data_IF_502879129803
#
_entry.id   IF_502879129803
#
_cell.length_a   1.000
_cell.length_b   1.000
_cell.length_c   1.000
_cell.angle_alpha   90.00
_cell.angle_beta   90.00
_cell.angle_gamma   90.00
#
_symmetry.space_group_name_H-M   'P 1'
#
loop_
_entity.id
_entity.type
_entity.pdbx_description
1 polymer ?
#
# COMPACT_ATOMS: atom_id res chain seq x y z
N UNK A 1 -11.02 -5.99 -15.23
CA UNK A 1 -10.49 -6.79 -14.51
C UNK A 1 -11.58 -7.68 -13.97
N UNK A 2 -11.37 -9.11 -14.41
CA UNK A 2 -12.05 -9.71 -13.70
C UNK A 2 -11.97 -10.04 -11.88
N UNK A 3 -12.53 -9.16 -10.96
CA UNK A 3 -11.37 -9.85 -9.63
C UNK A 3 -12.61 -11.09 -9.15
N UNK A 4 -11.13 -12.32 -8.81
CA UNK A 4 -11.68 -13.79 -8.54
C UNK A 4 -11.03 -13.98 -6.94
N UNK A 5 -10.17 -13.49 -6.69
CA UNK A 5 -10.11 -13.43 -5.23
C UNK A 5 -10.22 -11.93 -4.17
N UNK A 6 -10.33 -12.24 -2.72
CA UNK A 6 -10.96 -11.32 -1.81
C UNK A 6 -9.73 -11.37 -1.41
N UNK A 7 -8.78 -10.62 -1.04
CA UNK A 7 -7.91 -9.98 -0.17
C UNK A 7 -7.65 -10.07 1.58
N UNK A 8 -6.78 -10.66 2.21
CA UNK A 8 -6.50 -10.79 3.50
C UNK A 8 -6.87 -9.52 4.21
N UNK A 9 -6.39 -8.09 3.38
CA UNK A 9 -6.10 -6.72 4.03
C UNK A 9 -6.36 -5.61 3.03
N UNK A 10 -7.34 -4.88 3.67
CA UNK A 10 -7.19 -3.46 2.70
C UNK A 10 -5.86 -2.72 3.10
N UNK A 11 -5.74 -1.81 2.42
CA UNK A 11 -4.88 -0.60 2.54
C UNK A 11 -5.22 0.61 2.48
N UNK A 12 -5.07 1.27 3.44
CA UNK A 12 -5.42 3.12 3.14
C UNK A 12 -3.72 3.38 3.46
N UNK A 13 -3.74 4.45 2.76
CA UNK A 13 -2.83 5.34 2.66
C UNK A 13 -2.97 6.91 2.84
N UNK A 14 -2.76 7.52 3.35
CA UNK A 14 -3.29 8.79 4.68
C UNK A 14 -1.65 9.83 3.76
N UNK A 15 -2.10 11.08 3.26
CA UNK A 15 -0.78 12.49 3.25
C UNK A 15 -1.30 12.79 4.75
N UNK A 16 0.10 12.79 5.37
CA UNK A 16 -0.56 13.44 6.88
C UNK A 16 0.42 14.57 7.14
N UNK A 17 0.97 14.65 5.75
CA UNK A 17 2.00 16.28 5.92
C UNK A 17 2.98 16.52 4.55
N UNK A 18 4.28 17.47 4.99
CA UNK A 18 5.17 17.44 4.05
C UNK A 18 6.27 17.89 5.21
N UNK A 19 7.40 17.16 4.43
CA UNK A 19 8.66 16.77 5.13
C UNK A 19 9.64 18.51 5.15
N UNK A 20 9.19 19.28 4.59
CA UNK A 20 10.25 20.35 4.29
C UNK A 20 9.47 21.69 3.74
N UNK A 21 8.11 21.56 3.75
CA UNK A 21 6.99 22.67 3.11
C UNK A 21 5.75 22.60 3.70
N UNK A 22 4.60 23.72 3.23
CA UNK A 22 3.32 23.55 3.75
C UNK A 22 2.16 23.34 2.30
N UNK A 23 3.03 23.36 1.80
CA UNK A 23 1.76 23.63 -0.04
C UNK A 23 1.86 22.52 -0.88
N UNK A 24 1.80 21.58 -1.88
CA UNK A 24 1.53 20.79 -3.14
C UNK A 24 2.67 21.38 -4.10
N UNK A 25 1.63 22.75 -4.62
CA UNK A 25 2.49 23.59 -5.81
C UNK A 25 4.02 23.47 -5.77
N UNK A 26 4.46 22.80 -6.64
CA UNK A 26 6.13 23.35 -7.65
C UNK A 26 6.53 22.43 -6.30
N UNK A 27 6.17 21.62 -5.38
CA UNK A 27 6.74 20.73 -4.72
C UNK A 27 6.60 19.02 -4.85
N UNK A 28 5.08 18.73 -5.09
CA UNK A 28 5.00 17.82 -5.68
C UNK A 28 4.26 17.34 -7.06
N UNK A 29 5.02 16.93 -7.79
CA UNK A 29 4.61 16.64 -8.93
C UNK A 29 3.08 15.56 -8.85
N UNK A 30 2.80 14.71 -7.98
CA UNK A 30 1.77 14.23 -7.97
C UNK A 30 -0.14 14.77 -7.48
N UNK A 31 0.52 16.33 -7.00
CA UNK A 31 -0.14 17.31 -6.30
C UNK A 31 -0.77 16.48 -4.96
N UNK A 32 -0.29 15.19 -4.10
CA UNK A 32 -0.23 15.28 -2.98
C UNK A 32 -1.01 16.52 -2.16
N UNK A 33 -1.77 16.36 -1.29
CA UNK A 33 -2.85 17.21 0.01
C UNK A 33 -2.70 16.59 0.88
N UNK A 34 -2.69 17.36 2.25
CA UNK A 34 -3.10 16.81 3.64
C UNK A 34 -4.23 16.36 3.72
N UNK A 35 -4.49 15.09 3.95
CA UNK A 35 -5.92 14.51 4.34
C UNK A 35 -6.73 13.73 2.97
N UNK A 36 -5.44 13.57 1.70
CA UNK A 36 -5.11 12.92 0.89
C UNK A 36 -5.45 11.19 1.14
N UNK A 37 -6.50 10.31 0.81
CA UNK A 37 -6.53 9.06 1.26
C UNK A 37 -6.56 8.34 0.01
N UNK A 38 -5.68 6.99 0.27
CA UNK A 38 -5.76 6.32 -1.00
C UNK A 38 -6.46 4.70 -0.75
N UNK A 39 -6.64 3.57 -1.40
CA UNK A 39 -7.06 2.89 -0.78
C UNK A 39 -6.48 1.48 -1.62
N UNK A 40 -6.62 0.48 -1.34
CA UNK A 40 -6.25 -0.65 -2.23
C UNK A 40 -6.16 -2.06 -1.52
N UNK A 41 -6.46 -3.50 -1.92
CA UNK A 41 -6.55 -4.58 -1.58
C UNK A 41 -5.27 -5.09 -2.34
N UNK A 42 -5.10 -5.35 -3.56
CA UNK A 42 -3.64 -5.61 -4.30
C UNK A 42 -3.02 -4.65 -4.78
N UNK A 43 -4.23 -4.14 -6.11
CA UNK A 43 -3.21 -3.00 -6.96
C UNK A 43 -2.78 -1.95 -6.28
N UNK A 44 -2.41 -1.04 -7.19
CA UNK A 44 -1.94 0.01 -6.74
C UNK A 44 -3.03 0.97 -5.96
N UNK A 45 -2.58 2.06 -4.87
CA UNK A 45 -3.21 2.51 -4.54
C UNK A 45 -3.97 3.55 -5.02
N UNK A 46 -5.37 3.45 -5.20
CA UNK A 46 -6.00 4.86 -5.67
C UNK A 46 -7.08 5.63 -5.09
N UNK A 47 -7.16 7.12 -4.92
CA UNK A 47 -8.17 8.22 -4.03
C UNK A 47 -9.31 7.59 -5.01
N UNK A 48 -10.51 8.35 -4.04
CA UNK A 48 -12.19 8.33 -4.77
C UNK A 48 -12.09 8.78 -5.55
N UNK A 49 -11.44 9.35 -6.60
CA UNK A 49 -11.68 10.11 -7.60
C UNK A 49 -10.54 9.41 -8.65
N UNK A 50 -9.99 8.50 -8.31
CA UNK A 50 -9.62 7.08 -9.21
C UNK A 50 -7.68 7.55 -9.79
N UNK A 51 -7.60 8.73 -8.81
CA UNK A 51 -6.03 8.82 -9.33
C UNK A 51 -5.38 8.05 -8.54
N UNK A 52 -4.21 7.94 -9.28
CA UNK A 52 -3.06 6.91 -8.16
C UNK A 52 -1.75 7.46 -7.84
N UNK A 53 -1.21 6.92 -6.57
CA UNK A 53 -0.22 7.26 -5.86
C UNK A 53 0.88 7.15 -6.38
N UNK A 54 1.54 7.91 -6.58
CA UNK A 54 2.82 8.13 -7.52
C UNK A 54 3.93 6.85 -7.52
N UNK A 55 4.36 6.68 -8.43
CA UNK A 55 4.83 5.04 -8.77
C UNK A 55 6.53 4.81 -7.45
N UNK A 56 7.26 6.08 -7.14
CA UNK A 56 8.00 6.67 -6.54
C UNK A 56 7.54 5.85 -5.20
N UNK A 57 6.63 6.81 -4.66
CA UNK A 57 6.13 6.15 -3.59
C UNK A 57 6.04 4.82 -3.16
N UNK A 58 5.25 4.21 -4.40
CA UNK A 58 4.53 2.70 -4.68
C UNK A 58 5.94 2.05 -4.04
N UNK A 59 7.05 2.30 -3.92
CA UNK A 59 8.79 1.48 -4.02
C UNK A 59 8.62 1.25 -2.65
N UNK A 60 8.32 2.29 -2.03
CA UNK A 60 8.55 2.30 -0.64
C UNK A 60 7.03 1.23 -0.18
N UNK A 61 6.04 1.25 -0.29
CA UNK A 61 4.49 0.90 0.24
C UNK A 61 4.76 -0.82 -0.20
N UNK A 62 5.25 -0.85 -1.46
CA UNK A 62 4.99 -2.41 -1.85
C UNK A 62 5.07 -3.39 -0.89
N UNK A 63 6.66 -2.93 -0.60
CA UNK A 63 7.51 -4.57 0.13
C UNK A 63 6.38 -4.17 1.50
N UNK A 64 5.71 -3.02 1.94
CA UNK A 64 4.94 -3.12 3.20
C UNK A 64 4.32 -3.70 3.51
N UNK A 65 3.22 -3.60 2.35
CA UNK A 65 2.72 -4.46 1.75
C UNK A 65 2.61 -5.59 1.67
N UNK A 66 3.49 -6.21 1.45
CA UNK A 66 4.10 -7.32 1.32
C UNK A 66 4.37 -8.19 2.80
N UNK A 67 4.94 -7.29 3.34
CA UNK A 67 5.57 -7.44 5.03
C UNK A 67 3.98 -8.07 5.78
N UNK A 68 3.03 -7.10 5.50
CA UNK A 68 1.81 -7.58 6.21
C UNK A 68 0.96 -8.86 5.78
N UNK A 69 1.04 -8.90 4.46
CA UNK A 69 0.36 -9.99 3.98
C UNK A 69 0.99 -11.69 4.39
N UNK A 70 2.30 -11.07 4.41
CA UNK A 70 2.94 -12.27 4.49
C UNK A 70 2.89 -13.09 6.47
N UNK A 71 2.14 -12.33 7.09
CA UNK A 71 1.48 -12.23 8.53
C UNK A 71 2.57 -11.67 9.20
N UNK A 72 3.04 -10.56 8.79
CA UNK A 72 4.48 -9.76 9.41
C UNK A 72 3.72 -8.85 10.39
N UNK A 73 5.19 -8.38 11.10
CA UNK A 73 4.49 -6.95 12.11
C UNK A 73 5.15 -5.78 11.56
N UNK A 74 4.87 -4.42 11.01
CA UNK A 74 5.53 -3.49 10.74
C UNK A 74 6.61 -3.04 11.43
N UNK A 75 5.86 -3.10 13.12
CA UNK A 75 7.06 -2.99 14.17
C UNK A 75 8.54 -3.34 14.19
N UNK A 76 8.88 -4.15 13.27
CA UNK A 76 10.01 -4.71 12.81
C UNK A 76 10.73 -4.78 11.56
N UNK A 77 10.10 -3.60 11.15
CA UNK A 77 10.38 -2.24 10.18
C UNK A 77 10.21 -1.20 10.43
N UNK A 78 9.94 -1.03 12.05
CA UNK A 78 10.22 0.70 12.51
C UNK A 78 8.63 1.43 12.14
N UNK A 79 7.65 0.62 12.06
CA UNK A 79 6.41 1.09 11.96
C UNK A 79 5.80 1.31 13.32
N UNK A 80 4.92 2.45 13.25
CA UNK A 80 4.24 2.97 14.59
C UNK A 80 3.51 1.97 15.48
N UNK A 81 2.80 0.91 14.70
CA UNK A 81 2.47 0.11 15.23
C UNK A 81 2.43 -1.43 14.23
N UNK A 82 2.04 -2.40 15.03
CA UNK A 82 1.88 -3.72 13.96
C UNK A 82 1.56 -3.76 12.28
N UNK A 83 0.45 -2.89 12.15
CA UNK A 83 -0.54 -2.57 10.91
C UNK A 83 -0.42 -1.13 11.06
N UNK A 84 0.53 -0.32 11.16
CA UNK A 84 0.98 1.04 10.87
C UNK A 84 2.40 1.55 10.69
N UNK A 85 2.86 2.28 9.11
CA UNK A 85 4.08 2.89 9.37
C UNK A 85 3.96 4.01 8.75
N UNK A 86 4.17 5.29 9.30
CA UNK A 86 4.75 6.44 8.40
C UNK A 86 5.88 6.08 8.03
N UNK A 87 5.71 6.52 6.34
CA UNK A 87 6.98 6.76 5.76
C UNK A 87 7.00 7.97 4.76
N UNK A 88 8.29 8.45 4.73
CA UNK A 88 8.40 9.73 3.49
C UNK A 88 8.70 9.21 2.06
N UNK A 89 7.96 10.08 1.34
CA UNK A 89 8.25 9.37 -0.23
C UNK A 89 9.70 9.83 -0.43
N UNK A 90 10.61 8.79 -1.69
CA UNK A 90 11.91 8.95 -2.23
C UNK A 90 12.41 10.23 -2.50
N UNK A 91 11.29 11.12 -3.06
CA UNK A 91 12.02 12.72 -3.81
C UNK A 91 11.72 13.26 -2.02
N UNK A 92 11.59 12.88 -1.08
CA UNK A 92 11.41 13.65 0.49
C UNK A 92 10.28 14.86 0.66
N UNK A 93 9.55 14.55 -0.47
CA UNK A 93 8.08 15.82 -0.04
C UNK A 93 7.05 15.33 0.96
N UNK A 94 6.50 14.28 0.61
CA UNK A 94 5.51 13.88 1.26
C UNK A 94 5.40 13.08 1.98
N UNK A 95 4.94 13.16 3.33
CA UNK A 95 4.85 12.57 4.30
C UNK A 95 3.72 11.35 4.54
N UNK A 96 3.60 9.77 4.28
CA UNK A 96 2.43 9.15 3.98
C UNK A 96 2.47 8.13 5.44
N UNK A 97 0.96 8.22 5.92
CA UNK A 97 0.84 7.08 6.88
C UNK A 97 -0.10 5.45 5.85
N UNK A 98 0.59 4.70 6.10
CA UNK A 98 0.30 3.18 5.58
C UNK A 98 -0.59 2.52 6.91
N UNK A 99 -1.81 2.37 6.93
CA UNK A 99 -2.69 0.82 7.46
C UNK A 99 -2.63 0.25 6.78
N UNK A 100 -2.96 -0.86 7.53
CA UNK A 100 -3.26 -2.34 6.84
C UNK A 100 -5.11 -2.65 8.12
N UNK A 101 -5.45 -3.19 7.24
CA UNK A 101 -6.81 -3.49 7.89
C UNK A 101 -7.18 -4.63 7.53
N UNK A 102 -7.34 -5.63 8.40
CA UNK A 102 -7.49 -7.26 8.01
C UNK A 102 -9.30 -7.54 7.75
N UNK A 103 -9.40 -8.04 6.71
CA UNK A 103 -10.68 -8.31 6.56
C UNK A 103 -11.32 -9.76 6.74
N UNK A 104 -10.33 -10.83 7.31
CA UNK A 104 -10.96 -11.82 7.84
C UNK A 104 -11.20 -13.60 6.90
N UNK A 105 -10.84 -12.48 5.71
CA UNK A 105 -10.69 -13.31 4.60
C UNK A 105 -9.03 -14.49 4.63
N UNK A 106 -9.23 -15.59 3.78
CA UNK A 106 -8.25 -16.44 3.96
C UNK A 106 -6.79 -16.30 2.95
N UNK A 107 -5.63 -16.67 3.42
CA UNK A 107 -4.18 -15.97 3.02
C UNK A 107 -3.98 -16.86 1.29
N UNK A 108 -3.91 -16.19 0.20
CA UNK A 108 -3.85 -16.85 -1.42
C UNK A 108 -2.50 -18.00 -1.10
N UNK A 109 -1.61 -17.33 -0.25
CA UNK A 109 -0.46 -18.88 -0.56
C UNK A 109 -0.62 -20.01 0.58
N UNK A 110 -1.39 -19.78 1.82
CA UNK A 110 -1.82 -20.83 2.72
C UNK A 110 -3.24 -21.80 2.18
N UNK A 111 -3.88 -20.82 1.36
CA UNK A 111 -5.12 -21.74 1.04
C UNK A 111 -5.12 -22.11 0.04
N UNK A 112 -4.03 -22.19 -0.58
CA UNK A 112 -3.67 -22.70 -1.54
C UNK A 112 -4.31 -22.62 -2.91
N UNK A 113 -4.65 -20.72 -3.45
CA UNK A 113 -5.80 -20.29 -4.31
C UNK A 113 -4.31 -20.26 -5.46
N UNK A 114 -3.33 -20.66 -5.75
CA UNK A 114 -2.28 -20.53 -6.57
C UNK A 114 -2.02 -22.06 -6.98
N UNK A 115 -2.20 -22.32 -8.63
CA UNK A 115 -2.01 -23.75 -9.29
C UNK A 115 -1.21 -23.10 -10.79
N UNK A 116 -0.24 -23.73 -11.49
CA UNK A 116 0.46 -23.72 -12.19
C UNK A 116 -0.45 -24.57 -13.50
N UNK A 117 -0.92 -24.54 -14.13
CA UNK A 117 -0.38 -25.46 -15.14
C UNK A 117 0.26 -25.95 -15.43
N UNK A 118 0.40 -27.20 -15.11
CA UNK A 118 1.74 -27.90 -15.44
C UNK A 118 1.78 -28.36 -16.75
N UNK A 119 2.05 -27.66 -17.53
CA UNK A 119 2.48 -27.92 -19.04
C UNK A 119 3.81 -29.11 -19.44
N UNK A 120 4.31 -29.33 -17.65
CA UNK A 120 5.20 -30.41 -18.39
C UNK A 120 4.89 -32.12 -18.07
N UNK A 121 3.60 -31.53 -17.62
CA UNK A 121 2.80 -33.39 -17.50
C UNK A 121 1.97 -33.67 -18.43
N UNK A 122 2.57 -33.92 -19.35
CA UNK A 122 1.83 -34.21 -20.36
C UNK A 122 2.14 -36.20 -20.92
#
# INVERSE_FOLDING_TARGET
>A
MKKWYDEEYEFTVEVTGFLHGDHTERYCRNGEEIGDTYRCTYGCPVNKDGYGICSKTMMMLYPLMEAVRSGGDLMNLGGDGKYTKTVVCPDGCVIFKLTATPLGNENFHKGGFWDYPDETVK
#
